data_IF_532379083118
#
_entry.id   IF_532379083118
#
_cell.length_a   1.000
_cell.length_b   1.000
_cell.length_c   1.000
_cell.angle_alpha   90.00
_cell.angle_beta   90.00
_cell.angle_gamma   90.00
#
_symmetry.space_group_name_H-M   'P 1'
#
loop_
_entity.id
_entity.type
_entity.pdbx_description
1 polymer ?
#
# COMPACT_ATOMS: atom_id res chain seq x y z
N UNK A 1 -36.00 69.97 31.08
CA UNK A 1 -35.96 68.39 30.41
C UNK A 1 -35.84 68.32 29.09
N UNK A 2 -34.41 68.18 28.75
CA UNK A 2 -33.84 68.29 27.47
C UNK A 2 -34.65 66.73 26.79
N UNK A 3 -34.88 66.80 25.69
CA UNK A 3 -35.42 65.84 24.51
C UNK A 3 -34.03 65.15 24.13
N UNK A 4 -33.29 63.86 24.29
CA UNK A 4 -32.72 63.09 23.54
C UNK A 4 -32.80 62.39 21.96
N UNK A 5 -32.13 62.90 20.93
CA UNK A 5 -32.34 62.71 19.70
C UNK A 5 -31.31 61.24 19.79
N UNK A 6 -32.47 60.09 19.03
CA UNK A 6 -31.69 59.39 18.53
C UNK A 6 -31.00 58.95 17.71
N UNK A 7 -29.83 58.80 17.75
CA UNK A 7 -28.64 59.11 16.72
C UNK A 7 -28.39 57.40 16.41
N UNK A 8 -28.62 57.86 14.57
CA UNK A 8 -28.55 56.91 13.86
C UNK A 8 -27.15 55.99 13.61
N UNK A 9 -26.67 54.34 13.64
CA UNK A 9 -26.11 54.10 13.50
C UNK A 9 -26.17 53.50 12.32
N UNK A 10 -25.07 53.84 11.09
CA UNK A 10 -25.25 53.55 10.00
C UNK A 10 -23.99 51.85 10.27
N UNK A 11 -24.48 51.43 9.67
CA UNK A 11 -23.34 50.02 9.37
C UNK A 11 -22.26 50.62 8.51
N UNK A 12 -20.99 50.38 8.97
CA UNK A 12 -19.32 50.63 8.11
C UNK A 12 -19.95 49.66 6.84
N UNK A 13 -19.65 50.27 5.38
CA UNK A 13 -19.30 49.58 4.40
C UNK A 13 -18.80 48.45 4.13
N UNK A 14 -19.61 47.41 3.28
CA UNK A 14 -18.39 45.97 2.88
C UNK A 14 -17.35 46.62 1.97
N UNK A 15 -16.26 46.15 2.62
CA UNK A 15 -15.25 46.51 1.30
C UNK A 15 -15.31 45.16 0.71
N UNK A 16 -14.91 45.01 -0.49
CA UNK A 16 -14.77 44.15 -1.79
C UNK A 16 -13.51 43.46 -1.70
N UNK A 17 -14.21 41.90 -1.01
CA UNK A 17 -13.03 40.83 -0.97
C UNK A 17 -13.46 40.01 -2.21
N UNK A 18 -12.99 40.53 -3.39
CA UNK A 18 -12.21 39.78 -4.26
C UNK A 18 -11.06 40.02 -4.92
N UNK A 19 -10.19 39.17 -4.50
CA UNK A 19 -9.45 38.91 -4.95
C UNK A 19 -9.08 37.31 -5.07
N UNK A 20 -9.50 36.68 -6.03
CA UNK A 20 -9.01 35.47 -6.73
C UNK A 20 -7.21 35.55 -6.13
N UNK A 21 -6.34 34.74 -5.68
CA UNK A 21 -5.03 34.31 -5.61
C UNK A 21 -4.72 34.19 -6.65
N UNK A 22 -4.48 34.40 -8.02
CA UNK A 22 -3.66 34.53 -9.36
C UNK A 22 -2.12 34.34 -8.89
N UNK A 23 -1.79 34.10 -7.92
CA UNK A 23 -0.42 34.11 -7.84
C UNK A 23 0.50 33.05 -7.87
N UNK A 24 1.38 33.10 -8.92
CA UNK A 24 2.52 32.60 -9.02
C UNK A 24 3.21 32.36 -7.35
N UNK A 25 3.46 31.52 -7.38
CA UNK A 25 4.06 31.27 -5.55
C UNK A 25 5.34 31.86 -5.34
N UNK A 26 5.01 32.77 -4.30
CA UNK A 26 6.31 33.49 -4.59
C UNK A 26 7.81 32.79 -4.13
N UNK A 27 8.84 33.56 -4.89
CA UNK A 27 9.90 33.09 -4.98
C UNK A 27 10.78 32.17 -3.89
N UNK A 28 10.21 33.09 -2.91
CA UNK A 28 11.02 32.25 -1.49
C UNK A 28 9.97 31.16 -1.37
N UNK A 29 8.78 30.85 -1.69
CA UNK A 29 8.02 29.53 -1.82
C UNK A 29 8.38 28.03 -2.82
N UNK A 30 8.65 28.27 -3.89
CA UNK A 30 9.42 27.77 -4.94
C UNK A 30 10.42 27.23 -4.70
N UNK A 31 11.74 28.47 -4.02
CA UNK A 31 13.05 28.15 -3.05
C UNK A 31 13.02 26.76 -2.01
N UNK A 32 12.02 27.24 -1.23
CA UNK A 32 11.78 26.49 -0.21
C UNK A 32 11.35 24.77 -0.71
N UNK A 33 10.18 24.97 -1.64
CA UNK A 33 9.80 23.81 -2.17
C UNK A 33 11.45 23.06 -2.98
N UNK A 34 11.81 23.57 -3.98
CA UNK A 34 12.83 23.19 -4.47
C UNK A 34 14.05 22.66 -3.49
N UNK A 35 14.46 22.92 -2.35
CA UNK A 35 15.11 22.82 -1.40
C UNK A 35 14.81 21.77 -0.63
N UNK A 36 13.61 21.40 -0.38
CA UNK A 36 12.80 20.50 -0.17
C UNK A 36 12.93 19.22 -0.95
N UNK A 37 12.88 19.13 -2.05
CA UNK A 37 13.07 18.33 -3.48
C UNK A 37 14.19 17.98 -3.17
N UNK A 38 15.30 18.86 -2.91
CA UNK A 38 16.86 18.40 -3.33
C UNK A 38 17.18 17.28 -2.01
N UNK A 39 16.74 17.90 -0.74
CA UNK A 39 16.91 16.96 0.03
C UNK A 39 16.17 15.88 0.26
N UNK A 40 14.76 15.84 -0.11
CA UNK A 40 14.03 14.68 -0.64
C UNK A 40 15.31 13.67 -1.40
N UNK A 41 15.52 14.44 -2.69
CA UNK A 41 16.47 13.77 -3.66
C UNK A 41 18.05 13.01 -3.27
N UNK A 42 18.59 13.93 -2.38
CA UNK A 42 20.05 13.21 -1.57
C UNK A 42 19.19 12.17 -0.73
N UNK A 43 18.09 12.72 -0.10
CA UNK A 43 17.78 11.14 1.06
C UNK A 43 17.81 10.06 0.37
N UNK A 44 17.04 10.03 -0.85
CA UNK A 44 17.05 9.13 -1.81
C UNK A 44 17.88 8.19 -2.64
N UNK A 45 19.35 9.47 -2.51
CA UNK A 45 21.00 8.84 -3.14
C UNK A 45 21.46 7.44 -3.25
N UNK A 46 20.60 6.58 -2.11
CA UNK A 46 20.84 4.60 -1.33
C UNK A 46 19.15 4.13 -1.60
N UNK A 47 18.30 5.06 -2.67
CA UNK A 47 17.18 4.12 -2.50
C UNK A 47 17.34 3.61 -4.00
N UNK A 48 17.12 2.24 -4.52
CA UNK A 48 17.05 1.49 -5.62
C UNK A 48 15.36 1.76 -5.82
N UNK A 49 14.78 1.65 -7.20
CA UNK A 49 13.22 1.47 -7.56
C UNK A 49 13.36 -0.02 -8.49
N UNK A 50 12.75 -0.41 -7.94
CA UNK A 50 12.91 -2.02 -8.57
C UNK A 50 10.91 -2.50 -9.15
N UNK A 51 11.09 -2.70 -10.50
CA UNK A 51 10.07 -2.67 -11.28
C UNK A 51 9.46 -4.05 -11.07
N UNK A 52 8.02 -4.00 -10.63
CA UNK A 52 7.13 -4.93 -10.97
C UNK A 52 6.83 -5.89 -12.04
N UNK A 53 7.33 -5.36 -13.10
CA UNK A 53 7.51 -5.72 -14.65
C UNK A 53 5.74 -6.35 -15.09
N UNK A 54 5.10 -5.40 -14.32
CA UNK A 54 3.87 -5.02 -14.81
C UNK A 54 3.52 -3.56 -15.27
N UNK A 55 3.60 -3.44 -16.69
CA UNK A 55 3.73 -2.30 -17.01
C UNK A 55 2.78 -0.91 -16.16
N UNK A 56 1.46 -1.73 -17.00
CA UNK A 56 0.49 -0.79 -15.99
C UNK A 56 0.41 -0.11 -14.77
N UNK A 57 1.40 -0.99 -13.79
CA UNK A 57 1.08 -0.66 -12.18
C UNK A 57 2.72 0.08 -12.58
N UNK A 58 4.04 -0.31 -12.87
CA UNK A 58 4.98 0.12 -12.68
C UNK A 58 4.91 1.59 -13.11
N UNK A 59 4.18 1.96 -14.54
CA UNK A 59 3.98 3.45 -15.03
C UNK A 59 3.41 4.34 -14.25
N UNK A 60 2.72 3.68 -13.25
CA UNK A 60 2.08 4.89 -12.14
C UNK A 60 3.07 4.98 -10.64
N UNK A 61 4.11 3.93 -10.42
CA UNK A 61 5.10 4.09 -9.35
C UNK A 61 6.22 5.01 -9.64
N UNK A 62 6.87 5.12 -8.85
CA UNK A 62 8.01 6.29 -9.12
C UNK A 62 9.04 5.28 -10.00
N UNK A 63 9.77 6.12 -10.96
CA UNK A 63 10.79 6.17 -11.59
C UNK A 63 10.84 4.53 -12.66
N UNK A 64 8.99 4.16 -12.39
CA UNK A 64 8.73 2.81 -12.97
C UNK A 64 8.87 1.16 -12.01
N UNK A 65 9.09 1.69 -10.83
CA UNK A 65 8.97 0.66 -9.96
C UNK A 65 8.85 1.51 -7.85
N UNK A 66 9.22 0.18 -7.60
CA UNK A 66 8.66 -0.17 -5.80
C UNK A 66 10.25 0.59 -5.50
N UNK A 67 9.54 1.79 -4.48
CA UNK A 67 11.23 2.41 -4.02
C UNK A 67 11.47 1.17 -2.58
N UNK A 68 12.85 1.09 -2.84
CA UNK A 68 13.60 0.37 -1.53
C UNK A 68 13.72 1.57 -0.65
N UNK A 69 13.94 0.92 0.36
CA UNK A 69 14.26 2.25 1.63
C UNK A 69 12.73 2.74 2.08
N UNK A 70 11.70 2.03 1.59
CA UNK A 70 10.50 2.83 2.32
C UNK A 70 9.67 1.83 3.26
N UNK A 71 8.66 2.80 3.66
CA UNK A 71 7.60 1.21 3.97
C UNK A 71 6.36 1.16 3.45
N UNK A 72 6.15 0.19 2.56
CA UNK A 72 4.52 -0.02 1.89
C UNK A 72 3.49 -1.00 2.79
N UNK A 73 2.49 -0.33 2.59
CA UNK A 73 0.78 -1.18 3.56
C UNK A 73 0.67 -2.19 2.63
N UNK A 74 -0.18 -3.66 2.94
CA UNK A 74 -0.69 -4.07 2.13
C UNK A 74 -1.60 -5.16 3.60
N UNK A 75 -2.73 -4.55 2.60
CA UNK A 75 -4.57 -4.84 2.66
C UNK A 75 -5.02 -5.63 2.82
N UNK A 76 -5.92 -6.57 3.59
CA UNK A 76 -6.40 -7.74 2.81
C UNK A 76 -8.08 -6.60 2.42
N UNK A 77 -8.36 -7.08 0.87
CA UNK A 77 -9.36 -6.61 0.40
C UNK A 77 -10.64 -7.34 0.54
N UNK A 78 -12.09 -7.04 0.58
CA UNK A 78 -13.16 -7.94 0.67
C UNK A 78 -13.11 -8.93 -0.37
N UNK A 79 -13.38 -11.01 -0.22
CA UNK A 79 -13.59 -11.44 -1.15
C UNK A 79 -14.68 -11.83 -1.76
N UNK A 80 -14.99 -12.56 -3.09
CA UNK A 80 -15.83 -12.08 -4.17
C UNK A 80 -17.37 -12.93 -3.03
N UNK A 81 -16.84 -13.25 -1.64
CA UNK A 81 -18.18 -13.36 -0.79
C UNK A 81 -18.78 -12.47 -0.21
N UNK A 82 -18.31 -11.26 -0.53
CA UNK A 82 -18.70 -10.04 0.52
C UNK A 82 -17.94 -10.13 1.64
N UNK A 83 -17.39 -11.12 2.49
CA UNK A 83 -16.40 -11.06 3.51
C UNK A 83 -15.04 -10.68 3.26
N UNK A 84 -14.90 -9.97 4.62
CA UNK A 84 -13.18 -9.79 4.37
C UNK A 84 -12.68 -10.87 4.91
N UNK A 85 -11.99 -11.50 4.63
CA UNK A 85 -10.85 -12.35 5.12
C UNK A 85 -9.89 -12.00 6.10
N UNK A 86 -10.35 -11.58 7.05
CA UNK A 86 -8.45 -10.96 7.86
C UNK A 86 -7.38 -11.59 7.50
N UNK A 87 -7.60 -13.01 6.86
CA UNK A 87 -6.36 -13.55 6.14
C UNK A 87 -6.51 -14.07 4.53
N UNK A 88 -6.97 -13.19 3.78
CA UNK A 88 -7.20 -13.63 2.45
C UNK A 88 -5.83 -13.82 1.82
N UNK A 89 -5.45 -15.14 1.63
CA UNK A 89 -4.14 -15.97 0.91
C UNK A 89 -3.96 -14.79 -0.31
N UNK A 90 -4.44 -13.58 -0.79
CA UNK A 90 -3.96 -13.05 -2.07
C UNK A 90 -3.22 -11.41 -1.47
N UNK A 91 -3.75 -11.05 -0.29
CA UNK A 91 -2.38 -9.88 0.35
C UNK A 91 -0.83 -10.47 1.10
N UNK A 92 -1.07 -11.97 1.63
CA UNK A 92 -0.17 -12.48 1.54
C UNK A 92 1.07 -12.84 0.22
N UNK A 93 -0.21 -13.44 -0.52
CA UNK A 93 0.57 -13.86 -1.94
C UNK A 93 1.64 -12.81 -2.91
N UNK A 94 0.49 -11.24 -2.79
CA UNK A 94 0.71 -10.25 -3.69
C UNK A 94 2.36 -9.88 -2.75
N UNK A 95 2.65 -10.24 -1.68
CA UNK A 95 3.49 -9.50 -0.72
C UNK A 95 4.96 -10.53 -0.85
N UNK A 96 4.56 -11.52 -1.13
CA UNK A 96 5.61 -12.34 -1.36
C UNK A 96 6.03 -12.31 -3.06
N UNK A 97 4.61 -11.86 -3.91
CA UNK A 97 5.46 -11.55 -5.43
C UNK A 97 6.53 -10.45 -5.00
N UNK A 98 6.07 -9.44 -4.62
CA UNK A 98 6.95 -8.06 -4.15
C UNK A 98 8.24 -8.98 -3.54
N UNK A 99 8.35 -9.67 -2.81
CA UNK A 99 9.52 -9.98 -1.58
C UNK A 99 10.72 -11.06 -3.41
N UNK A 100 9.62 -11.68 -4.04
CA UNK A 100 10.49 -12.12 -5.04
C UNK A 100 11.05 -11.32 -6.32
N UNK A 101 10.16 -9.83 -6.51
CA UNK A 101 10.68 -9.03 -7.15
C UNK A 101 11.86 -7.95 -6.84
N UNK A 102 12.28 -7.76 -5.22
CA UNK A 102 13.22 -7.33 -4.72
C UNK A 102 14.29 -8.58 -4.65
N UNK A 103 13.92 -9.53 -4.37
CA UNK A 103 15.36 -10.56 -4.53
C UNK A 103 16.03 -11.14 -5.60
N UNK A 104 14.80 -10.67 -7.03
CA UNK A 104 15.73 -11.26 -8.06
C UNK A 104 16.55 -10.27 -8.75
N UNK A 105 16.84 -9.16 -8.12
CA UNK A 105 18.38 -8.36 -7.88
C UNK A 105 19.34 -8.29 -7.09
N UNK A 106 18.54 -9.33 -6.12
CA UNK A 106 19.85 -9.42 -4.76
C UNK A 106 20.07 -10.75 -4.88
N UNK A 107 21.01 -11.20 -5.32
CA UNK A 107 21.56 -12.52 -5.31
C UNK A 107 21.38 -13.15 -3.60
N UNK A 108 21.68 -12.32 -2.93
CA UNK A 108 22.24 -12.50 -1.23
C UNK A 108 21.22 -11.54 -0.89
N UNK A 109 21.14 -12.30 0.78
CA UNK A 109 19.81 -11.80 1.92
C UNK A 109 18.51 -12.19 2.25
N UNK A 110 18.38 -12.22 3.77
CA UNK A 110 17.59 -12.88 4.49
C UNK A 110 16.23 -12.18 4.28
N UNK A 111 15.26 -12.71 4.39
CA UNK A 111 14.09 -11.69 4.47
C UNK A 111 13.73 -12.05 6.52
N UNK A 112 13.36 -10.84 6.84
CA UNK A 112 12.82 -10.88 8.09
C UNK A 112 10.87 -10.85 8.02
N UNK A 113 10.75 -12.06 8.41
CA UNK A 113 9.44 -12.21 8.76
C UNK A 113 8.89 -12.17 10.27
N UNK A 114 7.89 -10.67 10.61
CA UNK A 114 7.68 -10.77 12.30
C UNK A 114 6.07 -11.03 12.04
N UNK A 115 5.56 -11.61 12.64
CA UNK A 115 4.29 -11.85 12.99
C UNK A 115 3.80 -12.00 14.27
N UNK A 116 2.70 -11.61 14.42
CA UNK A 116 2.31 -11.57 16.11
C UNK A 116 0.86 -12.75 15.61
N UNK A 117 1.00 -14.00 16.26
CA UNK A 117 -0.30 -15.10 16.22
C UNK A 117 -1.54 -14.58 16.88
N UNK A 118 -2.39 -14.19 16.06
CA UNK A 118 -3.40 -13.85 16.54
C UNK A 118 -5.39 -14.52 15.44
N UNK A 119 -5.27 -15.78 17.09
CA UNK A 119 -7.01 -15.82 17.04
C UNK A 119 -6.58 -17.27 15.68
N UNK A 120 -7.66 -17.73 14.87
CA UNK A 120 -7.94 -19.02 14.26
C UNK A 120 -7.01 -19.17 12.82
N UNK A 121 -6.21 -18.32 12.51
CA UNK A 121 -5.07 -18.27 11.77
C UNK A 121 -3.90 -18.02 12.30
N UNK A 122 -3.68 -19.34 13.22
CA UNK A 122 -2.32 -18.91 13.94
C UNK A 122 -1.14 -19.46 13.17
N UNK A 123 -1.39 -20.16 11.94
CA UNK A 123 -0.52 -20.86 10.95
C UNK A 123 0.29 -19.93 10.24
N UNK A 124 1.57 -19.61 10.29
CA UNK A 124 3.03 -19.20 9.41
C UNK A 124 2.57 -19.57 8.21
N UNK A 125 3.12 -18.68 7.60
CA UNK A 125 2.99 -18.97 5.43
C UNK A 125 3.09 -20.04 5.52
N UNK A 126 3.04 -20.68 4.52
CA UNK A 126 2.97 -22.23 4.15
C UNK A 126 4.58 -22.06 2.94
N UNK A 127 5.72 -22.60 3.37
CA UNK A 127 6.97 -22.50 2.42
C UNK A 127 7.12 -22.93 1.71
N UNK A 128 6.21 -24.35 1.08
CA UNK A 128 5.96 -24.34 -0.16
C UNK A 128 5.64 -23.80 -1.14
N UNK A 129 4.14 -22.72 -0.84
CA UNK A 129 3.63 -21.83 -1.64
C UNK A 129 4.31 -20.72 -1.48
N UNK A 130 5.43 -20.43 -0.64
CA UNK A 130 6.54 -18.90 -0.80
C UNK A 130 7.16 -19.20 -2.06
N UNK A 131 7.85 -20.20 -2.13
CA UNK A 131 8.57 -21.25 -3.08
C UNK A 131 8.37 -20.89 -4.66
N UNK A 132 7.34 -20.59 -4.76
CA UNK A 132 6.83 -19.67 -6.28
C UNK A 132 7.82 -18.66 -6.01
N UNK A 133 8.01 -17.94 -5.58
CA UNK A 133 8.02 -16.32 -5.49
C UNK A 133 9.52 -16.16 -4.93
N UNK A 134 10.25 -16.75 -3.81
CA UNK A 134 11.95 -16.41 -3.78
C UNK A 134 12.13 -18.00 -2.90
N UNK A 135 13.18 -18.43 -2.63
CA UNK A 135 13.85 -19.56 -1.99
C UNK A 135 13.42 -18.99 -0.46
N UNK A 136 12.62 -19.99 0.17
CA UNK A 136 12.13 -20.37 1.74
C UNK A 136 12.95 -20.59 2.48
N UNK A 137 14.56 -20.57 1.95
CA UNK A 137 15.38 -20.42 3.20
C UNK A 137 16.29 -19.48 3.83
N UNK A 138 15.38 -18.49 2.76
CA UNK A 138 16.08 -17.02 3.08
C UNK A 138 14.96 -16.21 3.97
N UNK A 139 14.05 -17.14 4.48
CA UNK A 139 13.27 -16.71 5.58
C UNK A 139 13.52 -17.24 7.04
N UNK A 140 13.71 -15.84 7.62
CA UNK A 140 13.70 -15.66 9.06
C UNK A 140 12.36 -15.15 9.58
N UNK A 141 11.56 -16.24 10.56
CA UNK A 141 10.42 -16.06 10.82
C UNK A 141 10.59 -15.36 12.55
N UNK A 142 10.04 -14.61 12.92
CA UNK A 142 10.12 -13.83 14.49
C UNK A 142 8.28 -14.24 14.65
N UNK A 143 8.01 -14.68 15.85
CA UNK A 143 7.23 -14.52 16.28
C UNK A 143 6.94 -13.58 17.81
N UNK A 144 6.16 -12.87 18.23
CA UNK A 144 6.23 -11.81 18.88
C UNK A 144 4.66 -12.22 19.65
N UNK A 145 4.87 -11.88 20.98
CA UNK A 145 3.06 -12.16 21.50
C UNK A 145 2.74 -10.71 22.00
N UNK A 146 3.50 -9.62 21.47
CA UNK A 146 2.96 -7.91 21.89
C UNK A 146 2.88 -7.32 20.36
N UNK A 147 2.39 -6.51 20.21
CA UNK A 147 2.57 -5.61 18.86
C UNK A 147 3.78 -4.82 19.26
N UNK A 148 4.54 -4.29 20.31
CA UNK A 148 5.39 -3.49 20.24
C UNK A 148 6.49 -4.77 20.34
N UNK A 149 6.41 -5.93 20.86
CA UNK A 149 7.65 -6.85 20.14
C UNK A 149 7.65 -6.80 18.82
N UNK A 150 7.04 -7.01 18.19
CA UNK A 150 6.65 -7.24 16.42
C UNK A 150 7.55 -5.80 15.88
N UNK A 151 7.16 -4.68 16.21
CA UNK A 151 7.56 -3.76 15.72
C UNK A 151 9.16 -2.96 16.04
N UNK A 152 9.25 -3.62 17.50
CA UNK A 152 10.35 -3.81 17.69
C UNK A 152 12.03 -4.78 17.22
N UNK A 153 11.18 -5.73 16.83
CA UNK A 153 11.69 -6.77 15.84
C UNK A 153 11.98 -6.34 14.45
N UNK A 154 11.29 -5.58 13.93
CA UNK A 154 11.04 -5.25 12.44
C UNK A 154 12.18 -3.78 12.12
N UNK A 155 11.98 -3.00 13.12
CA UNK A 155 13.13 -1.86 13.14
C UNK A 155 14.91 -2.69 13.50
N UNK A 156 14.84 -3.35 14.22
CA UNK A 156 16.11 -4.10 14.45
C UNK A 156 16.31 -4.83 13.00
N UNK A 157 15.39 -5.19 12.40
CA UNK A 157 15.69 -5.91 11.04
C UNK A 157 15.83 -4.87 10.28
N UNK A 158 15.56 -3.88 10.30
CA UNK A 158 16.11 -2.72 9.46
C UNK A 158 17.42 -2.29 9.39
N UNK A 159 17.66 -1.97 10.74
CA UNK A 159 18.97 -1.85 10.81
C UNK A 159 20.26 -2.83 10.42
N UNK A 160 19.88 -4.26 10.53
CA UNK A 160 20.75 -5.75 10.63
C UNK A 160 21.13 -5.92 9.09
N UNK A 161 20.96 -4.82 8.12
CA UNK A 161 21.66 -5.23 6.94
C UNK A 161 20.80 -6.37 5.99
N UNK A 162 19.72 -6.71 6.33
CA UNK A 162 18.64 -7.89 5.54
C UNK A 162 17.73 -7.38 4.24
N UNK A 163 17.50 -8.06 4.01
CA UNK A 163 16.95 -7.90 2.42
C UNK A 163 15.56 -7.24 2.47
N UNK A 164 14.71 -7.87 3.49
CA UNK A 164 13.35 -7.05 3.28
C UNK A 164 12.89 -7.54 4.65
N UNK A 165 12.14 -6.55 5.65
CA UNK A 165 11.13 -6.78 6.59
C UNK A 165 9.66 -7.15 6.53
N UNK A 166 9.44 -7.92 6.47
CA UNK A 166 7.73 -7.84 6.73
C UNK A 166 6.86 -8.05 8.01
N UNK A 167 5.97 -7.02 8.38
CA UNK A 167 5.40 -7.89 9.47
C UNK A 167 3.73 -7.92 9.48
N UNK A 168 3.33 -8.96 10.14
CA UNK A 168 1.81 -8.83 10.19
C UNK A 168 0.94 -8.05 12.12
N UNK A 169 0.69 -7.24 11.12
CA UNK A 169 -0.01 -6.58 12.46
C UNK A 169 -2.02 -6.93 11.85
N UNK A 170 -2.75 -6.74 12.93
CA UNK A 170 -4.04 -6.34 13.11
C UNK A 170 -4.55 -4.64 12.38
N UNK A 171 -3.85 -3.89 13.48
CA UNK A 171 -3.81 -2.42 13.28
C UNK A 171 -2.43 -1.80 13.89
N UNK A 172 -2.10 -1.33 12.64
CA UNK A 172 -0.77 -0.67 13.13
C UNK A 172 -0.88 0.73 13.41
N UNK A 173 -0.39 1.02 14.97
CA UNK A 173 -0.48 2.51 15.54
C UNK A 173 0.15 3.36 14.41
N UNK A 174 -0.34 5.06 13.79
CA UNK A 174 0.57 6.02 13.28
C UNK A 174 2.00 5.92 13.86
N UNK A 175 2.22 6.01 14.89
CA UNK A 175 3.60 6.57 15.18
C UNK A 175 4.39 4.55 15.27
N UNK A 176 4.25 4.16 15.49
CA UNK A 176 4.90 2.90 14.84
C UNK A 176 5.28 3.16 13.54
N UNK A 177 4.02 3.19 12.27
CA UNK A 177 4.30 3.29 11.13
C UNK A 177 5.12 4.18 11.22
N UNK A 178 5.27 5.16 11.54
CA UNK A 178 6.70 6.53 11.42
C UNK A 178 7.63 6.26 12.00
N UNK A 179 8.34 5.54 12.75
CA UNK A 179 9.22 4.91 12.85
C UNK A 179 9.40 4.01 12.09
N UNK A 180 9.29 2.98 11.90
CA UNK A 180 9.56 1.71 10.39
C UNK A 180 9.65 2.90 9.38
N UNK A 181 9.05 3.86 9.00
CA UNK A 181 9.38 4.64 7.81
C UNK A 181 10.37 4.93 7.61
N UNK A 182 10.82 6.13 8.76
CA UNK A 182 12.24 6.44 9.14
C UNK A 182 13.54 5.65 9.46
N UNK A 183 13.42 4.24 9.90
CA UNK A 183 14.54 2.79 9.89
C UNK A 183 14.42 2.75 8.70
N UNK A 184 13.41 2.14 7.40
CA UNK A 184 13.28 2.07 6.67
C UNK A 184 14.45 2.59 5.37
N UNK A 185 13.70 4.38 5.49
CA UNK A 185 14.70 5.34 4.28
C UNK A 185 16.17 5.56 5.40
N UNK A 186 16.43 5.55 6.13
CA UNK A 186 18.12 5.26 6.53
C UNK A 186 18.64 4.34 6.28
N UNK A 187 17.82 2.58 6.26
CA UNK A 187 19.02 1.59 5.80
C UNK A 187 18.58 1.53 4.74
N UNK A 188 18.04 2.28 4.10
CA UNK A 188 17.62 1.83 2.35
C UNK A 188 16.97 0.35 2.41
N UNK A 189 16.22 -0.71 2.93
CA UNK A 189 15.48 -1.47 3.18
C UNK A 189 14.72 -1.84 3.34
N UNK A 190 13.84 -2.40 2.37
CA UNK A 190 11.97 -2.14 2.09
C UNK A 190 11.77 -2.85 3.26
N UNK A 191 10.17 -2.11 4.25
CA UNK A 191 9.54 -2.66 5.15
C UNK A 191 8.10 -2.83 4.40
N UNK A 192 7.31 -4.06 4.61
CA UNK A 192 6.32 -4.20 4.41
C UNK A 192 5.02 -4.56 5.49
N UNK A 193 4.53 -3.69 5.34
CA UNK A 193 3.42 -4.28 6.80
C UNK A 193 1.71 -4.60 6.11
N UNK A 194 2.07 -6.21 6.48
CA UNK A 194 0.63 -6.54 5.88
C UNK A 194 -0.39 -5.98 7.09
N UNK A 195 -1.61 -5.68 6.84
CA UNK A 195 -2.82 -5.34 7.65
C UNK A 195 -4.23 -6.32 7.62
N UNK A 196 -4.36 -6.74 8.78
CA UNK A 196 -5.96 -7.82 8.16
C UNK A 196 -6.93 -6.40 8.26
N UNK A 197 -7.03 -5.27 9.29
CA UNK A 197 -7.81 -4.23 8.74
C UNK A 197 -7.24 -3.24 8.01
N UNK A 198 -8.28 -2.09 7.51
CA UNK A 198 -7.98 -0.93 6.78
C UNK A 198 -6.98 -0.13 7.91
N UNK A 199 -6.20 0.63 7.33
CA UNK A 199 -5.07 1.81 8.34
C UNK A 199 -6.30 3.08 8.10
N UNK A 200 -5.83 3.62 8.76
CA UNK A 200 -6.15 5.11 8.61
C UNK A 200 -5.96 5.62 7.85
N UNK A 201 -6.87 6.84 6.67
CA UNK A 201 -6.34 7.72 5.69
C UNK A 201 -5.33 8.19 6.08
N UNK A 202 -4.47 8.13 6.99
CA UNK A 202 -3.12 9.41 6.78
C UNK A 202 -2.16 8.30 7.37
N UNK A 203 -1.73 7.77 6.74
CA UNK A 203 -0.38 6.91 6.86
C UNK A 203 1.22 8.04 6.01
N UNK A 204 1.99 7.44 6.83
CA UNK A 204 3.09 7.62 6.30
C UNK A 204 4.18 6.89 5.29
N UNK A 205 3.21 5.61 4.89
CA UNK A 205 4.09 4.75 3.97
C UNK A 205 4.25 5.60 2.20
N UNK A 206 4.95 4.93 1.67
CA UNK A 206 5.51 5.51 0.89
C UNK A 206 4.07 4.69 -0.58
N UNK A 207 3.87 3.56 -0.45
CA UNK A 207 2.72 2.66 -1.27
C UNK A 207 1.73 1.98 -0.25
N UNK A 208 0.19 2.19 -0.48
CA UNK A 208 -0.62 1.01 -0.10
C UNK A 208 -1.52 0.95 -1.14
N UNK A 209 -1.42 -0.29 -0.99
CA UNK A 209 -2.29 -1.64 -1.61
C UNK A 209 -3.34 -2.38 -1.05
N UNK A 210 -4.41 -2.91 -1.60
CA UNK A 210 -5.70 -3.53 -1.38
C UNK A 210 -5.49 -4.18 -2.31
N UNK A 211 -5.40 -5.99 -1.58
CA UNK A 211 -5.31 -6.98 -2.35
C UNK A 211 -6.50 -7.84 -1.83
N UNK A 212 -6.90 -8.02 -2.85
CA UNK A 212 -8.37 -9.44 -2.50
C UNK A 212 -8.29 -10.95 -3.63
N UNK A 213 -8.46 -11.86 -2.92
CA UNK A 213 -9.00 -12.52 -4.35
C UNK A 213 -9.91 -12.48 -4.85
N UNK A 214 -9.79 -12.87 -6.45
CA UNK A 214 -10.84 -12.86 -7.65
C UNK A 214 -11.08 -14.10 -7.85
N UNK A 215 -12.67 -14.44 -8.54
CA UNK A 215 -13.27 -15.29 -8.84
C UNK A 215 -11.94 -15.95 -10.26
N UNK A 216 -11.33 -16.93 -10.24
CA UNK A 216 -10.94 -17.78 -11.18
C UNK A 216 -11.80 -18.21 -12.33
N UNK A 217 -11.20 -18.54 -13.64
CA UNK A 217 -11.94 -19.08 -15.03
C UNK A 217 -11.29 -20.81 -14.81
N UNK A 218 -12.12 -21.24 -14.59
CA UNK A 218 -12.10 -22.72 -14.59
C UNK A 218 -11.99 -23.14 -16.08
N UNK A 219 -11.13 -24.24 -17.03
CA UNK A 219 -11.55 -24.71 -18.41
C UNK A 219 -13.04 -25.21 -18.23
N UNK A 220 -13.49 -24.82 -19.12
CA UNK A 220 -15.22 -26.30 -19.30
C UNK A 220 -14.21 -27.75 -19.51
N UNK A 221 -15.03 -28.28 -19.30
CA UNK A 221 -14.79 -29.73 -18.84
C UNK A 221 -13.30 -30.64 -17.93
N UNK A 222 -12.65 -29.26 -17.38
CA UNK A 222 -11.40 -29.66 -16.42
C UNK A 222 -12.13 -29.21 -14.73
N UNK A 223 -12.02 -30.13 -14.54
CA UNK A 223 -12.20 -30.05 -12.61
C UNK A 223 -11.41 -29.03 -12.12
N UNK A 224 -10.97 -27.87 -12.63
CA UNK A 224 -9.60 -27.60 -12.28
C UNK A 224 -10.12 -25.97 -11.25
N UNK A 225 -8.91 -25.53 -10.80
CA UNK A 225 -9.61 -24.35 -9.89
C UNK A 225 -9.12 -23.46 -10.83
N UNK A 226 -8.72 -23.23 -11.74
CA UNK A 226 -8.04 -22.29 -12.78
C UNK A 226 -6.89 -21.45 -12.21
N UNK A 227 -6.22 -20.49 -12.60
CA UNK A 227 -5.18 -19.79 -12.32
C UNK A 227 -5.53 -18.86 -10.98
N UNK A 228 -4.81 -18.11 -10.26
CA UNK A 228 -4.88 -17.51 -9.34
C UNK A 228 -4.82 -15.84 -9.33
N UNK A 229 -5.76 -15.60 -9.11
CA UNK A 229 -6.62 -13.96 -9.66
C UNK A 229 -6.55 -13.25 -8.45
N UNK A 230 -6.10 -12.11 -8.73
CA UNK A 230 -6.42 -11.24 -6.93
C UNK A 230 -6.76 -9.90 -8.12
N UNK A 231 -7.56 -9.16 -7.21
CA UNK A 231 -8.46 -7.15 -7.35
C UNK A 231 -6.82 -7.13 -6.41
N UNK A 232 -6.30 -5.83 -7.39
CA UNK A 232 -5.27 -5.18 -6.37
C UNK A 232 -5.57 -3.88 -6.85
N UNK A 233 -5.38 -2.88 -5.71
CA UNK A 233 -5.76 -1.66 -5.70
C UNK A 233 -4.67 -0.88 -5.16
N UNK A 234 -4.02 0.24 -6.04
CA UNK A 234 -3.33 1.16 -5.08
C UNK A 234 -3.71 2.44 -4.85
N UNK A 235 -4.03 2.15 -3.21
CA UNK A 235 -4.98 2.92 -2.75
C UNK A 235 -3.99 4.33 -1.97
N UNK A 236 -2.91 3.96 -2.29
CA UNK A 236 -1.82 5.48 -1.32
C UNK A 236 -0.60 5.01 -2.70
N UNK A 237 -0.06 6.00 -3.55
CA UNK A 237 1.19 6.29 -4.24
C UNK A 237 1.75 8.16 -3.43
N UNK A 238 2.65 7.74 -2.76
CA UNK A 238 3.35 9.31 -1.78
C UNK A 238 3.77 10.21 -2.92
N UNK A 239 5.08 8.96 -3.80
CA UNK A 239 5.93 9.84 -4.64
C UNK A 239 5.24 9.94 -6.36
N UNK A 240 4.55 8.84 -6.79
CA UNK A 240 3.89 8.67 -8.13
C UNK A 240 3.20 10.19 -8.05
N UNK A 241 2.59 9.92 -9.35
CA UNK A 241 1.67 10.86 -10.21
C UNK A 241 0.25 10.92 -9.31
N UNK A 242 -0.32 11.59 -8.56
CA UNK A 242 -1.30 11.86 -8.27
C UNK A 242 -2.47 11.34 -9.17
N UNK A 243 -3.11 10.09 -9.26
CA UNK A 243 -4.38 9.95 -9.28
C UNK A 243 -5.69 10.41 -9.16
N UNK A 244 -5.86 11.64 -9.51
CA UNK A 244 -7.12 13.02 -9.43
C UNK A 244 -8.52 12.44 -8.62
N UNK A 245 -9.18 11.83 -9.38
CA UNK A 245 -10.75 10.94 -9.49
C UNK A 245 -11.05 9.43 -9.41
N UNK A 246 -9.96 9.09 -9.43
CA UNK A 246 -10.22 6.67 -9.60
C UNK A 246 -8.79 6.51 -8.54
N UNK A 247 -9.26 5.36 -7.93
CA UNK A 247 -8.32 4.70 -7.29
C UNK A 247 -7.74 3.46 -8.47
N UNK A 248 -6.56 3.25 -9.03
CA UNK A 248 -6.45 2.66 -9.98
C UNK A 248 -6.45 1.06 -9.42
N UNK A 249 -6.98 0.33 -10.50
CA UNK A 249 -7.22 -1.02 -9.96
C UNK A 249 -7.05 -2.01 -10.64
N UNK A 250 -6.46 -3.32 -11.18
CA UNK A 250 -6.31 -4.57 -11.45
C UNK A 250 -6.60 -5.55 -11.34
N UNK A 251 -7.42 -6.07 -12.37
CA UNK A 251 -7.07 -8.09 -12.45
C UNK A 251 -5.91 -7.88 -12.48
N UNK A 252 -5.37 -9.07 -11.54
CA UNK A 252 -4.07 -9.47 -12.32
C UNK A 252 -4.34 -11.39 -11.60
N UNK A 253 -3.55 -12.12 -13.07
CA UNK A 253 -3.75 -13.64 -13.01
C UNK A 253 -2.40 -13.89 -13.00
N UNK A 254 -2.38 -15.23 -12.37
CA UNK A 254 -0.70 -15.84 -11.90
C UNK A 254 -0.59 -16.77 -13.43
N UNK A 255 0.50 -16.32 -13.99
CA UNK A 255 0.59 -17.52 -14.85
C UNK A 255 1.48 -18.29 -14.45
N UNK A 256 1.91 -19.67 -14.33
CA UNK A 256 2.15 -20.73 -13.61
C UNK A 256 3.65 -21.34 -14.40
N UNK A 257 3.30 -21.28 -16.00
CA UNK A 257 4.27 -21.47 -17.01
C UNK A 257 5.11 -20.47 -16.88
N UNK A 258 5.14 -19.19 -17.13
CA UNK A 258 5.64 -18.03 -16.84
C UNK A 258 6.57 -17.90 -15.62
N UNK A 259 5.44 -17.66 -14.71
CA UNK A 259 5.58 -17.33 -13.39
C UNK A 259 6.06 -15.74 -13.10
N UNK A 260 4.73 -15.16 -14.04
CA UNK A 260 4.57 -13.79 -14.04
C UNK A 260 3.01 -13.63 -13.78
N UNK A 261 3.23 -12.51 -13.16
CA UNK A 261 1.59 -11.68 -12.98
C UNK A 261 1.45 -10.78 -14.12
N UNK A 262 0.44 -10.99 -14.71
CA UNK A 262 -0.69 -9.96 -16.33
C UNK A 262 -1.81 -9.52 -15.46
N UNK A 263 -2.01 -8.62 -16.18
CA UNK A 263 -3.26 -7.76 -15.94
C UNK A 263 -3.87 -8.49 -16.93
N UNK A 264 -5.53 -8.68 -16.51
CA UNK A 264 -6.48 -9.36 -17.10
C UNK A 264 -7.46 -8.10 -17.16
N UNK A 265 -6.92 -7.64 -18.74
CA UNK A 265 -8.35 -7.09 -19.32
C UNK A 265 -9.67 -7.27 -18.97
N UNK A 266 -9.68 -6.35 -18.38
CA UNK A 266 -11.37 -6.17 -17.79
C UNK A 266 -12.12 -5.99 -18.64
N UNK A 267 -12.90 -6.68 -19.73
CA UNK A 267 -14.52 -6.73 -20.97
C UNK A 267 -14.97 -5.64 -20.00
N UNK A 268 -15.73 -4.48 -20.45
CA UNK A 268 -16.12 -3.28 -19.31
C UNK A 268 -17.68 -3.96 -18.91
N UNK A 269 -17.76 -4.91 -18.21
CA UNK A 269 -18.60 -4.98 -17.65
C UNK A 269 -19.23 -3.71 -16.58
N UNK A 270 -20.12 -3.04 -17.34
CA UNK A 270 -21.02 -2.04 -16.80
C UNK A 270 -21.72 -2.71 -15.74
N UNK A 271 -21.70 -2.69 -14.29
CA UNK A 271 -22.40 -2.99 -13.47
C UNK A 271 -23.69 -2.56 -13.78
N UNK A 272 -24.32 -3.74 -14.25
CA UNK A 272 -25.77 -3.58 -13.85
C UNK A 272 -26.24 -3.26 -12.42
N UNK A 273 -26.64 -2.03 -11.78
CA UNK A 273 -26.92 -2.11 -10.72
C UNK A 273 -28.11 -2.72 -10.71
N UNK A 274 -28.06 -4.16 -9.88
CA UNK A 274 -29.59 -4.91 -9.73
C UNK A 274 -29.70 -4.46 -8.64
N UNK A 275 -30.85 -3.99 -7.57
CA UNK A 275 -30.78 -3.63 -6.78
C UNK A 275 -31.34 -5.03 -6.10
N UNK A 276 -31.17 -5.81 -5.16
CA UNK A 276 -31.29 -7.08 -4.92
C UNK A 276 -32.10 -6.88 -3.87
N UNK A 277 -33.64 -7.15 -4.49
CA UNK A 277 -34.80 -7.24 -4.04
C UNK A 277 -34.79 -8.81 -3.11
N UNK A 278 -34.65 -9.02 -1.63
CA UNK A 278 -34.88 -9.54 -0.98
C UNK A 278 -36.80 -9.83 -1.06
N UNK A 279 -36.86 -11.02 -1.72
CA UNK A 279 -38.83 -11.03 -1.85
C UNK A 279 -38.46 -12.21 -0.47
N UNK A 280 -39.17 -12.07 0.44
CA UNK A 280 -39.93 -13.00 1.73
C UNK A 280 -40.65 -13.48 1.33
N UNK A 281 -40.64 -14.68 1.01
CA UNK A 281 -41.97 -15.64 1.13
C UNK A 281 -41.90 -16.59 2.43
#
# INVERSE_FOLDING_TARGET
MPVISPNAFAPPAASPLSREPQGLLPTELREQVRRLERAHSAARAGQTMVPLGIAEIDALLPEGGLLTGALHEIEAGPAPSGRVAAHDGAALGFTAFLLGRLLDRSAVGTILWCRQPSGAFDAPPYAPALATWFDPARLLMVTARREEDLFWAMEEGLRGGIAAVVGETRAAQPTAGRRLSLAAEKSGVPAFLLREQPGPTQSVCATRWRVASAASHSTPGLADLGPSRWQVELRRNRFGTPSVDEIPSWLLEWNDETHRLAVVPQAFHRSADAPWSIRAA
#
